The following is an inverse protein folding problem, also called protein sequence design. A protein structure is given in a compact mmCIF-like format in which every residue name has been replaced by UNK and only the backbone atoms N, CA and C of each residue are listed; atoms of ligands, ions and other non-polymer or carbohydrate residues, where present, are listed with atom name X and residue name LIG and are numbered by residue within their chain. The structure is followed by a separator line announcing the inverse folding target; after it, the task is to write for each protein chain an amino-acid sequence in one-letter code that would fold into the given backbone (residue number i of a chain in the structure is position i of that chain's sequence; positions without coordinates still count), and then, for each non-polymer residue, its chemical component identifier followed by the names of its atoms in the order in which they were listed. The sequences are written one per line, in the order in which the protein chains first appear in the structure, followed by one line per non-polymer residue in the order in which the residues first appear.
data_IF_303129811125
#
_entry.id   IF_303129811125
#
_cell.length_a   1.000
_cell.length_b   1.000
_cell.length_c   1.000
_cell.angle_alpha   90.00
_cell.angle_beta   90.00
_cell.angle_gamma   90.00
#
_symmetry.space_group_name_H-M   'P 1'
#
loop_
_entity.id
_entity.type
_entity.pdbx_description
1 polymer ?
#
# COMPACT_ATOMS: atom_id res chain seq x y z
N UNK A 1 2.60 -2.33 21.46
CA UNK A 1 2.30 -3.75 21.21
C UNK A 1 0.85 -3.99 20.34
N UNK A 2 -0.18 -3.46 21.17
CA UNK A 2 -1.40 -3.61 20.19
C UNK A 2 -1.13 -2.91 18.78
N UNK A 3 -0.96 -1.46 19.03
CA UNK A 3 -0.83 -0.30 18.49
C UNK A 3 0.18 -0.54 17.13
N UNK A 4 1.10 -1.22 17.00
CA UNK A 4 2.59 -1.50 15.93
C UNK A 4 0.96 -2.70 15.41
N UNK A 5 0.51 -3.70 15.90
CA UNK A 5 0.27 -4.53 15.31
C UNK A 5 -1.20 -4.60 14.70
N UNK A 6 -1.91 -3.20 15.08
CA UNK A 6 -3.03 -2.94 14.49
C UNK A 6 -2.99 -1.50 13.54
N UNK A 7 -1.67 -0.99 13.49
CA UNK A 7 -1.55 -0.44 12.45
C UNK A 7 -0.82 -1.17 11.13
N UNK A 8 -0.64 -2.10 11.69
CA UNK A 8 0.26 -2.87 10.41
C UNK A 8 -0.73 -3.84 9.53
N UNK A 9 -2.25 -4.13 10.91
CA UNK A 9 -2.77 -4.81 10.09
C UNK A 9 -4.50 -3.95 9.30
N UNK A 10 -3.82 -1.95 9.69
CA UNK A 10 -4.79 -1.56 8.82
C UNK A 10 -3.77 -0.95 7.56
N UNK A 11 -2.50 -1.08 7.50
CA UNK A 11 -1.39 -0.81 6.44
C UNK A 11 -2.05 -2.11 5.28
N UNK A 12 -2.01 -3.28 5.92
CA UNK A 12 -1.96 -4.36 5.08
C UNK A 12 -3.42 -4.32 4.38
N UNK A 13 -4.97 -4.18 5.07
CA UNK A 13 -5.80 -4.17 4.47
C UNK A 13 -5.86 -2.89 3.56
N UNK A 14 -5.44 -1.71 3.98
CA UNK A 14 -5.51 -0.34 2.50
C UNK A 14 -5.04 -0.71 1.38
N UNK A 15 -3.64 -1.93 1.72
CA UNK A 15 -2.85 -1.91 0.40
C UNK A 15 -3.56 -2.84 -0.51
N UNK A 16 -4.38 -3.56 0.01
CA UNK A 16 -5.45 -5.32 -0.19
C UNK A 16 -6.47 -4.39 -1.43
N UNK A 17 -7.34 -3.81 -0.48
CA UNK A 17 -8.27 -2.63 -0.94
C UNK A 17 -7.58 -2.19 -2.33
N UNK A 18 -6.76 -1.14 -2.21
CA UNK A 18 -6.18 -0.66 -3.49
C UNK A 18 -5.56 -1.65 -4.51
N UNK A 19 -5.27 -2.50 -4.28
CA UNK A 19 -4.81 -3.79 -4.98
C UNK A 19 -6.16 -3.95 -6.01
N UNK A 20 -7.03 -4.29 -4.94
CA UNK A 20 -8.11 -5.30 -5.01
C UNK A 20 -8.82 -4.31 -6.68
N UNK A 21 -8.83 -2.71 -5.68
CA UNK A 21 -9.35 -1.58 -6.61
C UNK A 21 -8.84 -1.53 -8.14
N UNK A 22 -7.52 -1.70 -8.26
CA UNK A 22 -6.86 -1.65 -9.07
C UNK A 22 -6.77 -2.55 -10.92
N UNK A 23 -7.22 -3.81 -9.84
CA UNK A 23 -7.61 -5.18 -10.55
C UNK A 23 -8.98 -5.12 -11.04
N UNK A 24 -9.79 -5.21 -9.83
CA UNK A 24 -11.45 -5.13 -10.33
C UNK A 24 -11.91 -4.53 -10.92
N UNK A 25 -11.75 -2.65 -10.61
CA UNK A 25 -12.82 -1.39 -11.31
C UNK A 25 -12.32 -1.48 -12.77
N UNK A 26 -11.18 -1.43 -13.52
CA UNK A 26 -11.19 -1.42 -14.74
C UNK A 26 -12.02 -2.85 -15.62
N UNK A 27 -11.66 -3.88 -15.09
CA UNK A 27 -12.47 -5.02 -15.85
C UNK A 27 -14.07 -5.04 -15.23
N UNK A 28 -14.59 -4.60 -14.48
CA UNK A 28 -15.85 -3.90 -13.50
C UNK A 28 -16.28 -2.89 -14.63
N UNK A 29 -15.95 -1.80 -15.29
CA UNK A 29 -15.67 -1.00 -16.19
C UNK A 29 -15.91 -1.58 -17.53
N UNK A 30 -15.18 -2.50 -17.93
CA UNK A 30 -15.42 -2.82 -19.12
C UNK A 30 -16.94 -3.77 -19.65
N UNK A 31 -17.40 -4.30 -18.26
CA UNK A 31 -18.40 -5.07 -18.26
C UNK A 31 -19.82 -4.12 -17.85
N UNK A 32 -19.52 -3.00 -17.51
CA UNK A 32 -20.67 -2.11 -16.77
C UNK A 32 -20.22 -0.75 -16.86
N UNK A 33 -20.13 0.22 -17.97
CA UNK A 33 -20.00 1.65 -18.21
C UNK A 33 -20.26 2.43 -17.57
N UNK A 34 -21.59 2.24 -16.89
CA UNK A 34 -22.13 2.98 -16.28
C UNK A 34 -21.35 3.07 -14.37
N UNK A 35 -21.06 1.80 -14.55
CA UNK A 35 -19.97 1.83 -12.97
C UNK A 35 -18.88 3.49 -13.39
N UNK A 36 -18.55 3.82 -13.77
CA UNK A 36 -17.63 5.35 -13.99
C UNK A 36 -18.69 6.69 -13.12
N UNK A 37 -20.03 6.01 -13.22
CA UNK A 37 -20.17 7.48 -12.32
C UNK A 37 -19.91 7.54 -10.87
N UNK A 38 -19.51 6.31 -10.29
CA UNK A 38 -19.42 5.88 -8.73
C UNK A 38 -17.84 6.80 -8.92
N UNK A 39 -17.86 7.40 -7.67
CA UNK A 39 -16.88 7.86 -6.93
C UNK A 39 -15.43 7.23 -6.81
N UNK A 40 -16.17 5.81 -6.60
CA UNK A 40 -14.49 5.18 -6.22
C UNK A 40 -14.21 4.39 -7.81
N UNK A 41 -14.42 4.58 -8.81
CA UNK A 41 -13.97 4.37 -9.71
C UNK A 41 -13.18 5.47 -10.61
N UNK A 42 -13.21 6.61 -9.81
CA UNK A 42 -12.32 7.53 -9.85
C UNK A 42 -11.20 8.41 -9.63
N UNK A 43 -10.42 8.68 -10.50
CA UNK A 43 -8.56 8.32 -9.77
C UNK A 43 -8.59 9.13 -8.57
N UNK A 44 -8.95 10.09 -8.16
CA UNK A 44 -9.17 10.70 -6.76
C UNK A 44 -9.23 9.88 -5.43
N UNK A 45 -9.86 8.64 -5.60
CA UNK A 45 -9.88 7.86 -4.72
C UNK A 45 -8.89 6.96 -4.60
N UNK A 46 -8.09 6.95 -5.52
CA UNK A 46 -6.63 5.72 -5.48
C UNK A 46 -5.58 7.15 -4.80
N UNK A 47 -5.29 7.74 -4.97
CA UNK A 47 -4.74 9.02 -4.95
C UNK A 47 -5.07 9.29 -2.90
N UNK A 48 -6.39 9.09 -2.82
CA UNK A 48 -6.73 9.53 -0.98
C UNK A 48 -6.50 8.15 -0.60
N UNK A 49 -6.32 6.83 -0.72
CA UNK A 49 -5.99 6.12 -0.37
C UNK A 49 -4.25 5.89 -0.45
N UNK A 50 -3.44 6.26 -1.56
CA UNK A 50 -2.32 6.51 -0.91
C UNK A 50 -1.94 7.61 0.08
N UNK A 51 -2.87 8.95 0.32
CA UNK A 51 -2.31 9.67 0.86
C UNK A 51 -2.74 9.04 2.68
N UNK A 52 -3.59 8.37 2.98
CA UNK A 52 -3.69 7.30 4.16
C UNK A 52 -2.63 6.31 4.54
N UNK A 53 -1.89 5.73 3.14
CA UNK A 53 -1.38 4.49 3.53
C UNK A 53 0.15 5.30 3.92
N UNK A 54 0.63 6.05 3.06
CA UNK A 54 1.97 6.62 3.58
C UNK A 54 2.40 7.42 4.69
N UNK A 55 1.66 7.68 5.92
CA UNK A 55 1.40 8.06 6.74
C UNK A 55 1.76 6.66 7.93
N UNK A 56 0.92 6.20 7.53
CA UNK A 56 0.81 5.06 8.57
C UNK A 56 1.68 3.71 8.26
N UNK A 57 2.36 3.90 7.03
CA UNK A 57 2.89 2.68 6.86
C UNK A 57 4.66 3.23 7.48
N UNK A 58 4.72 4.83 7.45
CA UNK A 58 5.54 5.41 7.77
C UNK A 58 5.83 5.03 9.64
N UNK A 59 4.73 5.67 9.96
CA UNK A 59 4.99 5.52 11.79
C UNK A 59 4.73 3.59 11.96
N UNK A 60 3.96 2.78 11.43
CA UNK A 60 3.99 1.60 11.71
C UNK A 60 5.19 0.74 11.63
N UNK A 61 6.14 0.96 10.51
CA UNK A 61 7.60 0.40 9.96
C UNK A 61 8.47 1.27 10.80
N UNK A 62 8.57 2.45 11.20
CA UNK A 62 9.00 3.09 12.14
C UNK A 62 9.33 2.42 13.46
N UNK A 63 8.27 1.98 13.71
CA UNK A 63 7.81 1.62 15.74
C UNK A 63 8.23 0.19 15.08
N UNK A 64 7.64 -0.52 14.30
CA UNK A 64 8.48 -2.07 14.02
C UNK A 64 10.31 -2.43 13.99
N UNK A 65 10.51 -1.17 13.03
CA UNK A 65 12.17 -1.05 12.69
C UNK A 65 13.09 -1.14 14.14
N UNK A 66 12.49 -0.73 15.26
CA UNK A 66 12.99 -0.30 16.89
C UNK A 66 13.19 -1.37 17.29
N UNK A 67 12.21 -2.14 17.19
CA UNK A 67 11.88 -3.66 17.63
C UNK A 67 12.65 -5.10 17.11
N UNK A 68 12.76 -4.91 16.06
CA UNK A 68 13.46 -5.75 15.61
C UNK A 68 14.83 -5.77 15.21
N UNK A 69 15.10 -4.33 14.46
CA UNK A 69 16.46 -4.11 13.31
C UNK A 69 16.60 -4.52 12.43
N UNK A 70 15.52 -5.27 11.44
CA UNK A 70 15.56 -6.14 10.27
C UNK A 70 15.42 -4.82 9.19
N UNK A 71 16.58 -4.47 8.68
CA UNK A 71 16.32 -3.30 7.51
C UNK A 71 15.71 -3.55 6.04
N UNK A 72 16.10 -5.29 6.12
CA UNK A 72 15.51 -5.77 4.94
C UNK A 72 13.60 -5.30 4.52
N UNK A 73 13.04 -5.37 5.94
CA UNK A 73 11.30 -4.90 6.02
C UNK A 73 11.67 -3.68 5.54
N UNK A 74 12.35 -2.80 5.96
CA UNK A 74 12.66 -0.95 5.82
C UNK A 74 12.96 -0.85 4.13
N UNK A 75 13.95 -1.26 3.73
CA UNK A 75 13.76 -1.54 2.38
C UNK A 75 12.63 -2.07 1.66
N UNK A 76 11.95 -2.94 1.73
CA UNK A 76 10.59 -3.69 0.77
C UNK A 76 9.57 -2.33 1.23
N UNK A 77 9.66 -1.70 2.37
CA UNK A 77 8.75 -0.73 2.81
C UNK A 77 8.93 0.54 2.01
N UNK A 78 10.03 0.91 2.37
CA UNK A 78 10.81 2.22 1.15
C UNK A 78 10.89 2.03 0.03
N UNK A 79 10.63 1.07 -0.61
CA UNK A 79 10.57 1.05 -2.06
C UNK A 79 9.16 1.04 -2.80
N UNK A 80 7.98 -0.11 -2.24
CA UNK A 80 6.88 0.53 -2.45
C UNK A 80 6.36 1.53 -1.83
N UNK A 81 6.45 2.63 -0.80
CA UNK A 81 6.22 3.58 -0.84
C UNK A 81 6.40 5.08 -1.70
N UNK A 82 8.25 4.81 -2.31
CA UNK A 82 8.41 5.14 -3.35
C UNK A 82 7.29 5.14 -5.09
N UNK A 83 7.50 3.47 -4.93
CA UNK A 83 6.51 3.32 -6.06
C UNK A 83 5.30 4.22 -5.96
N UNK A 84 4.83 4.06 -5.21
CA UNK A 84 3.08 4.85 -5.01
C UNK A 84 3.05 5.83 -5.08
N UNK A 85 4.09 6.74 -4.65
CA UNK A 85 4.72 8.15 -4.24
C UNK A 85 4.93 8.69 -5.94
N UNK A 86 5.64 7.50 -6.26
CA UNK A 86 5.93 8.10 -7.96
C UNK A 86 4.85 8.12 -9.12
N UNK A 87 3.67 7.09 -9.01
CA UNK A 87 2.37 6.56 -9.68
C UNK A 87 1.52 7.70 -9.20
N UNK A 88 1.72 8.64 -8.39
CA UNK A 88 0.68 9.48 -8.17
C UNK A 88 1.62 11.02 -8.38
N UNK A 89 2.53 11.22 -8.51
CA UNK A 89 3.46 12.37 -9.04
C UNK A 89 3.89 12.42 -10.72
N UNK A 90 4.13 11.41 -10.84
CA UNK A 90 4.47 11.36 -12.34
C UNK A 90 3.06 11.12 -13.57
N UNK A 91 1.90 10.88 -13.08
CA UNK A 91 0.57 10.88 -13.69
C UNK A 91 0.75 11.23 -14.96
N UNK A 92 -0.14 10.98 -15.61
CA UNK A 92 -0.30 11.09 -17.05
C UNK A 92 0.08 11.60 -17.54
N UNK A 93 1.12 12.64 -17.30
CA UNK A 93 1.86 13.27 -18.15
C UNK A 93 2.96 12.49 -18.51
N UNK A 94 3.80 11.82 -17.81
CA UNK A 94 5.06 11.18 -18.09
C UNK A 94 4.67 9.91 -17.98
N UNK A 95 3.73 8.71 -17.57
CA UNK A 95 3.43 7.53 -17.84
C UNK A 95 1.68 7.42 -18.45
N UNK A 96 2.22 6.41 -18.97
CA UNK A 96 0.50 5.65 -19.68
C UNK A 96 -0.14 5.58 -18.51
N UNK A 97 -1.34 5.36 -18.70
CA UNK A 97 -2.72 4.76 -17.68
C UNK A 97 -2.47 3.35 -17.21
N UNK A 98 -1.70 2.47 -18.54
CA UNK A 98 -1.48 1.35 -17.78
C UNK A 98 0.25 1.14 -16.99
N UNK A 99 1.14 2.30 -17.33
CA UNK A 99 2.22 2.59 -16.59
C UNK A 99 2.08 2.90 -15.06
N UNK A 100 1.08 3.90 -15.07
CA UNK A 100 0.59 3.98 -13.63
C UNK A 100 0.07 3.24 -12.80
N UNK A 101 -0.99 2.14 -13.22
CA UNK A 101 -1.41 1.50 -12.67
C UNK A 101 -0.42 0.24 -12.49
N UNK A 102 0.25 -0.30 -13.12
CA UNK A 102 1.04 -1.45 -13.05
C UNK A 102 2.53 -0.45 -11.71
N UNK A 103 2.76 0.66 -12.14
CA UNK A 103 3.68 0.47 -10.76
C UNK A 103 2.53 0.72 -9.78
N UNK A 104 1.43 1.74 -9.50
CA UNK A 104 0.63 1.06 -8.29
C UNK A 104 0.59 0.07 -7.80
N UNK A 105 0.15 -1.07 -8.63
CA UNK A 105 -0.09 -2.14 -7.99
C UNK A 105 1.07 -3.34 -7.82
N UNK A 106 2.64 -2.50 -8.43
CA UNK A 106 3.64 -3.26 -7.78
C UNK A 106 4.06 -2.48 -6.24
N UNK A 107 3.74 -1.03 -6.17
CA UNK A 107 4.20 -0.38 -5.14
C UNK A 107 3.33 -0.83 -3.75
N UNK A 108 1.89 -1.08 -3.96
CA UNK A 108 0.75 -1.74 -3.29
C UNK A 108 1.12 -3.12 -2.38
N UNK A 109 1.99 -4.00 -3.76
CA UNK A 109 1.96 -5.23 -3.18
C UNK A 109 3.73 -5.55 -2.17
N UNK A 110 4.65 -4.73 -2.52
CA UNK A 110 5.58 -4.32 -1.70
C UNK A 110 5.43 -3.95 -0.49
N UNK A 111 4.88 -2.82 -0.32
CA UNK A 111 3.81 -2.45 1.02
C UNK A 111 3.60 -3.53 1.85
N UNK A 112 2.17 -4.58 1.09
CA UNK A 112 1.90 -5.52 2.41
C UNK A 112 3.32 -6.76 2.75
N UNK A 113 3.86 -6.77 1.62
CA UNK A 113 4.79 -7.87 2.10
C UNK A 113 6.07 -7.46 3.10
N UNK A 114 6.11 -5.76 3.07
CA UNK A 114 6.84 -5.16 4.10
C UNK A 114 5.86 -4.99 5.75
N UNK A 115 4.77 -5.09 5.19
CA UNK A 115 3.81 -4.78 6.80
C UNK A 115 3.42 -6.26 7.18
N UNK A 116 3.27 -7.22 5.89
CA UNK A 116 3.35 -8.80 6.78
C UNK A 116 4.83 -9.23 7.63
N UNK A 117 5.95 -8.91 6.65
CA UNK A 117 7.19 -9.00 7.55
C UNK A 117 6.95 -8.32 8.79
N UNK A 118 6.89 -7.29 8.68
CA UNK A 118 6.80 -6.20 10.06
C UNK A 118 6.04 -6.90 11.24
N UNK A 119 4.83 -7.16 10.99
CA UNK A 119 3.99 -7.51 11.80
C UNK A 119 4.89 -9.28 12.27
N UNK A 120 5.01 -9.92 11.26
CA UNK A 120 5.74 -11.42 11.86
C UNK A 120 6.73 -11.30 13.01
N UNK A 121 7.72 -10.36 12.81
CA UNK A 121 8.87 -10.12 13.24
C UNK A 121 8.51 -9.34 14.83
N UNK A 122 7.59 -8.77 14.45
CA UNK A 122 7.46 -8.16 16.13
C UNK A 122 6.70 -9.11 17.20
N UNK A 123 5.59 -10.34 16.39
CA UNK A 123 4.87 -10.81 17.10
C UNK A 123 5.98 -12.31 17.67
N UNK A 124 7.09 -12.22 17.17
CA UNK A 124 8.44 -13.33 17.06
C UNK A 124 8.92 -12.73 18.34
N UNK A 125 9.66 -11.64 18.62
CA UNK A 125 10.21 -10.71 19.27
C UNK A 125 9.07 -10.79 21.08
N UNK A 126 7.90 -10.40 20.84
CA UNK A 126 7.05 -10.71 21.81
C UNK A 126 6.91 -11.97 22.27
N UNK A 127 7.63 -13.50 21.94
CA UNK A 127 7.53 -14.76 22.43
C UNK A 127 8.46 -15.02 23.00
N UNK A 128 9.62 -14.01 22.78
CA UNK A 128 11.14 -14.61 23.54
C UNK A 128 11.31 -13.56 24.70
N UNK A 129 10.15 -12.96 25.61
CA UNK A 129 10.48 -12.50 26.51
C UNK A 129 8.90 -13.44 27.51
#
# INVERSE_FOLDING_TARGET
MRVTAAMDRSAIGLSVVCLVHCLVIPVALTMSPALAAYWFADESFHTMLVYVVLPTSIVAMGLGCKRHRTFAVVAWGVSGLLALTLAVVLDSALLSEAGEKLLTMLGAVLVVVAHVQNFRLCRRCDCGT
#
